data_IF_461711048736
#
_entry.id   IF_461711048736
#
_cell.length_a   1.000
_cell.length_b   1.000
_cell.length_c   1.000
_cell.angle_alpha   90.00
_cell.angle_beta   90.00
_cell.angle_gamma   90.00
#
_symmetry.space_group_name_H-M   'P 1'
#
loop_
_entity.id
_entity.type
_entity.pdbx_description
1 polymer ?
#
# COMPACT_ATOMS: atom_id res chain seq x y z
N UNK A 1 54.49 25.39 -36.23
CA UNK A 1 53.74 26.09 -36.28
C UNK A 1 52.02 24.61 -36.29
N UNK A 2 52.27 24.09 -37.19
CA UNK A 2 51.50 22.65 -37.03
C UNK A 2 50.99 22.30 -35.58
N UNK A 3 52.45 21.68 -35.15
CA UNK A 3 52.29 20.60 -33.42
C UNK A 3 51.24 21.70 -32.65
N UNK A 4 51.51 22.71 -32.56
CA UNK A 4 50.98 23.89 -31.55
C UNK A 4 49.48 23.89 -32.00
N UNK A 5 49.01 24.03 -33.28
CA UNK A 5 47.22 23.63 -33.67
C UNK A 5 47.04 22.18 -33.19
N UNK A 6 47.73 21.13 -33.66
CA UNK A 6 47.15 19.71 -33.21
C UNK A 6 46.62 19.42 -31.83
N UNK A 7 47.58 20.36 -30.78
CA UNK A 7 47.51 20.36 -29.61
C UNK A 7 45.87 21.24 -28.72
N UNK A 8 45.84 22.17 -29.13
CA UNK A 8 44.91 23.17 -29.17
C UNK A 8 43.41 22.31 -29.56
N UNK A 9 43.10 21.88 -30.49
CA UNK A 9 42.01 20.91 -31.17
C UNK A 9 41.61 20.00 -30.72
N UNK A 10 43.05 19.21 -29.64
CA UNK A 10 42.56 18.20 -28.54
C UNK A 10 42.42 18.58 -27.37
N UNK A 11 42.76 19.07 -27.35
CA UNK A 11 41.82 20.18 -25.92
C UNK A 11 40.87 20.63 -26.11
N UNK A 12 40.03 21.35 -26.92
CA UNK A 12 38.95 21.89 -27.25
C UNK A 12 38.05 20.90 -27.08
N UNK A 13 38.31 19.33 -28.18
CA UNK A 13 37.18 18.64 -28.11
C UNK A 13 37.34 17.59 -26.89
N UNK A 14 38.57 17.64 -26.66
CA UNK A 14 37.91 16.74 -24.44
C UNK A 14 37.22 17.70 -23.84
N UNK A 15 37.69 18.68 -23.48
CA UNK A 15 36.27 19.92 -22.90
C UNK A 15 35.07 19.44 -23.16
N UNK A 16 34.52 19.70 -24.77
CA UNK A 16 33.45 19.71 -25.22
C UNK A 16 32.56 18.15 -24.75
N UNK A 17 33.47 17.12 -24.30
CA UNK A 17 32.95 15.76 -24.22
C UNK A 17 32.70 15.76 -22.45
N UNK A 18 33.63 16.69 -21.72
CA UNK A 18 33.17 16.56 -20.26
C UNK A 18 31.98 17.67 -20.11
N UNK A 19 31.70 18.61 -20.39
CA UNK A 19 30.76 19.48 -20.55
C UNK A 19 29.75 18.57 -21.06
N UNK A 20 29.20 17.97 -21.99
CA UNK A 20 28.48 17.11 -22.39
C UNK A 20 27.96 15.90 -21.13
N UNK A 21 28.68 15.45 -20.68
CA UNK A 21 28.56 14.19 -19.72
C UNK A 21 28.15 15.08 -18.47
N UNK A 22 28.26 16.19 -18.17
CA UNK A 22 27.95 16.83 -16.76
C UNK A 22 26.64 16.97 -16.77
N UNK A 23 26.02 17.64 -18.00
CA UNK A 23 24.83 18.13 -18.68
C UNK A 23 23.68 17.36 -18.64
N UNK A 24 24.10 15.99 -19.25
CA UNK A 24 23.58 14.39 -19.54
C UNK A 24 22.80 14.33 -16.97
N UNK A 25 23.99 14.50 -17.06
CA UNK A 25 23.68 13.71 -15.36
C UNK A 25 22.86 15.01 -14.58
N UNK A 26 23.29 16.31 -14.88
CA UNK A 26 22.19 17.31 -14.53
C UNK A 26 20.83 17.54 -14.64
N UNK A 27 20.74 17.20 -15.73
CA UNK A 27 19.68 17.11 -16.53
C UNK A 27 18.80 16.02 -16.10
N UNK A 28 19.31 14.71 -16.08
CA UNK A 28 18.45 13.70 -15.09
C UNK A 28 18.05 13.68 -13.57
N UNK A 29 18.88 14.76 -13.34
CA UNK A 29 18.74 14.90 -11.65
C UNK A 29 17.49 15.72 -11.56
N UNK A 30 17.69 16.69 -12.64
CA UNK A 30 16.35 17.66 -12.53
C UNK A 30 15.09 17.57 -13.43
N UNK A 31 15.13 16.57 -14.06
CA UNK A 31 13.65 15.48 -14.56
C UNK A 31 12.86 14.64 -13.77
N UNK A 32 13.80 14.45 -12.59
CA UNK A 32 12.87 13.37 -11.79
C UNK A 32 12.18 14.84 -11.48
N UNK A 33 10.86 14.67 -12.36
CA UNK A 33 9.90 15.04 -11.34
C UNK A 33 9.51 14.54 -10.01
N UNK A 34 9.55 15.17 -9.09
CA UNK A 34 9.22 14.68 -8.03
C UNK A 34 7.89 14.13 -8.02
N UNK A 35 7.98 12.66 -8.28
CA UNK A 35 6.45 11.85 -7.80
C UNK A 35 6.15 12.33 -6.54
N UNK A 36 4.73 12.69 -6.38
CA UNK A 36 4.30 13.06 -5.33
C UNK A 36 4.47 11.35 -4.43
N UNK A 37 5.53 12.01 -3.29
CA UNK A 37 5.17 10.38 -2.61
C UNK A 37 3.93 9.37 -2.25
N UNK A 38 3.83 8.39 -2.68
CA UNK A 38 2.53 7.16 -2.42
C UNK A 38 2.37 7.62 -0.92
N UNK A 39 0.96 7.97 -0.71
CA UNK A 39 0.61 7.27 0.70
C UNK A 39 -0.92 6.69 0.94
N UNK A 40 -0.13 5.87 1.53
CA UNK A 40 -0.23 4.24 1.83
C UNK A 40 -1.47 4.06 2.58
N UNK A 41 -2.37 3.51 2.86
CA UNK A 41 -2.91 2.83 4.32
C UNK A 41 -2.73 1.15 4.30
N UNK A 42 -1.63 1.50 5.63
CA UNK A 42 -1.92 -0.09 6.07
C UNK A 42 -2.93 -0.30 6.88
N UNK A 43 -3.93 -1.10 6.70
CA UNK A 43 -4.71 -1.64 7.38
C UNK A 43 -4.55 -2.79 8.17
N UNK A 44 -4.18 -3.14 9.15
CA UNK A 44 -3.91 -4.98 8.92
C UNK A 44 -4.21 -5.08 11.15
N UNK A 45 -4.54 -6.00 11.60
CA UNK A 45 -4.66 -6.58 13.15
C UNK A 45 -3.92 -6.25 14.20
N UNK A 46 -3.67 -5.96 14.98
CA UNK A 46 -2.56 -5.24 15.92
C UNK A 46 -1.95 -6.25 16.29
N UNK A 47 -1.72 -8.16 16.04
CA UNK A 47 -0.91 -9.12 16.51
C UNK A 47 0.60 -8.85 16.47
N UNK A 48 1.15 -8.50 17.80
CA UNK A 48 2.24 -7.76 17.51
C UNK A 48 3.00 -9.31 17.30
N UNK A 49 2.71 -10.62 17.29
CA UNK A 49 3.56 -11.94 16.48
C UNK A 49 4.04 -12.30 15.37
N UNK A 50 2.77 -11.50 14.29
CA UNK A 50 3.19 -11.44 12.96
C UNK A 50 3.82 -10.12 12.55
N UNK A 51 3.90 -9.04 13.52
CA UNK A 51 4.27 -7.74 13.24
C UNK A 51 4.40 -7.10 11.73
N UNK A 52 3.32 -7.10 11.48
CA UNK A 52 2.66 -7.21 10.07
C UNK A 52 2.35 -5.85 9.37
N UNK A 53 2.43 -5.26 9.89
CA UNK A 53 2.70 -3.33 9.94
C UNK A 53 4.82 -3.73 9.11
N UNK A 54 5.50 -3.96 10.11
CA UNK A 54 7.19 -4.06 9.68
C UNK A 54 6.96 -5.10 8.25
N UNK A 55 6.36 -5.99 8.63
CA UNK A 55 6.55 -6.78 7.22
C UNK A 55 6.09 -5.90 5.79
N UNK A 56 4.67 -5.19 5.78
CA UNK A 56 4.26 -4.66 4.90
C UNK A 56 5.29 -3.30 4.86
N UNK A 57 5.42 -2.56 5.46
CA UNK A 57 7.21 -1.81 5.28
C UNK A 57 8.07 -2.48 4.33
N UNK A 58 8.84 -3.42 4.56
CA UNK A 58 9.51 -3.81 4.27
C UNK A 58 9.47 -4.55 2.39
N UNK A 59 8.34 -4.82 2.57
CA UNK A 59 7.95 -6.16 1.45
C UNK A 59 7.50 -5.03 0.32
N UNK A 60 6.77 -3.83 0.81
CA UNK A 60 6.58 -2.59 0.00
C UNK A 60 7.32 -1.53 -0.30
N UNK A 61 8.17 -1.50 0.58
CA UNK A 61 9.42 -0.35 0.32
C UNK A 61 9.07 1.09 1.03
N UNK A 62 8.16 0.92 1.52
CA UNK A 62 7.49 1.88 2.38
C UNK A 62 8.24 3.18 2.93
N UNK A 63 8.52 4.38 3.22
CA UNK A 63 9.47 5.30 3.73
C UNK A 63 8.44 5.24 4.97
N UNK A 64 9.41 6.54 5.89
CA UNK A 64 8.16 7.57 7.02
C UNK A 64 7.68 8.36 5.95
N UNK A 65 6.69 8.61 6.21
CA UNK A 65 5.49 9.49 5.94
C UNK A 65 4.83 9.12 4.31
N UNK A 66 5.69 7.95 3.86
CA UNK A 66 4.62 7.63 2.80
C UNK A 66 3.17 6.74 3.17
N UNK A 67 2.94 6.59 4.27
CA UNK A 67 1.98 5.31 5.06
C UNK A 67 1.50 6.15 6.10
N UNK A 68 0.47 5.44 6.43
CA UNK A 68 0.09 5.48 7.47
C UNK A 68 -0.79 4.21 8.15
N UNK A 69 -0.71 3.70 9.28
CA UNK A 69 -1.33 2.52 9.93
C UNK A 69 -2.38 2.68 10.95
N UNK A 70 -3.22 2.06 10.38
CA UNK A 70 -4.92 1.59 11.17
C UNK A 70 -4.38 0.36 11.77
N UNK A 71 -4.04 -0.01 13.64
CA UNK A 71 -4.12 -0.98 13.48
C UNK A 71 -4.43 -1.35 14.82
N UNK A 72 -5.63 -2.07 15.01
CA UNK A 72 -5.89 -2.75 16.62
C UNK A 72 -6.34 -4.00 16.18
N UNK A 73 -7.09 -4.42 17.41
CA UNK A 73 -7.57 -5.91 17.48
C UNK A 73 -8.58 -6.28 16.68
N UNK A 74 -8.29 -7.43 15.93
CA UNK A 74 -9.32 -8.03 14.79
C UNK A 74 -9.17 -6.83 13.34
N UNK A 75 -8.53 -6.02 13.61
CA UNK A 75 -7.96 -5.21 12.56
C UNK A 75 -8.81 -4.89 10.89
N UNK A 76 -8.53 -5.65 10.00
CA UNK A 76 -9.78 -5.00 9.13
C UNK A 76 -11.11 -5.95 9.34
N UNK A 77 -11.03 -7.01 10.19
CA UNK A 77 -12.51 -8.22 10.26
C UNK A 77 -12.99 -7.45 11.39
N UNK A 78 -13.17 -5.95 11.90
CA UNK A 78 -14.42 -5.62 12.50
C UNK A 78 -15.37 -5.06 11.95
N UNK A 79 -14.73 -4.47 10.42
CA UNK A 79 -15.76 -4.23 9.71
C UNK A 79 -17.10 -5.11 9.56
N UNK A 80 -16.69 -6.53 9.36
CA UNK A 80 -17.43 -7.46 9.16
C UNK A 80 -17.86 -7.56 10.07
N UNK A 81 -17.34 -8.00 11.66
CA UNK A 81 -17.67 -8.73 13.05
C UNK A 81 -17.88 -7.63 14.25
N UNK A 82 -17.54 -6.44 13.64
CA UNK A 82 -17.56 -5.85 14.76
C UNK A 82 -18.63 -5.23 15.11
N UNK A 83 -18.54 -4.34 16.46
CA UNK A 83 -20.01 -3.64 17.17
C UNK A 83 -20.25 -2.21 15.66
N UNK A 84 -21.58 -1.45 15.58
CA UNK A 84 -21.38 -0.46 14.70
C UNK A 84 -20.64 0.42 15.29
N UNK A 85 -20.05 0.76 16.44
CA UNK A 85 -19.41 1.55 16.71
C UNK A 85 -17.88 1.85 16.29
N UNK A 86 -17.45 0.48 16.30
CA UNK A 86 -16.16 -0.31 15.74
C UNK A 86 -16.35 0.14 13.70
N UNK A 87 -17.58 -0.52 13.65
CA UNK A 87 -17.09 0.33 12.00
C UNK A 87 -17.85 1.68 11.85
N UNK A 88 -18.14 2.09 12.44
CA UNK A 88 -18.42 4.19 12.55
C UNK A 88 -17.14 4.63 12.66
N UNK A 89 -16.28 3.82 13.56
CA UNK A 89 -14.98 4.67 13.95
C UNK A 89 -14.28 4.04 12.58
N UNK A 90 -13.64 2.94 11.78
CA UNK A 90 -12.96 2.67 11.01
C UNK A 90 -13.04 3.23 9.60
N UNK A 91 -14.41 3.93 9.50
CA UNK A 91 -15.34 4.16 8.54
C UNK A 91 -14.69 5.45 8.92
N UNK A 92 -14.60 6.61 9.98
CA UNK A 92 -14.27 7.85 9.74
C UNK A 92 -12.60 8.00 9.62
N UNK A 93 -11.84 7.13 10.45
CA UNK A 93 -10.55 6.98 9.97
C UNK A 93 -10.12 7.18 8.24
N UNK A 94 -10.77 6.23 8.05
CA UNK A 94 -10.39 6.12 6.22
C UNK A 94 -10.90 6.89 5.65
N UNK A 95 -11.89 7.54 5.78
CA UNK A 95 -12.69 8.77 4.92
C UNK A 95 -11.50 9.49 5.39
N UNK A 96 -11.45 10.14 6.37
CA UNK A 96 -10.31 11.26 6.70
C UNK A 96 -8.88 11.73 5.99
N UNK A 97 -8.55 10.14 5.95
CA UNK A 97 -7.32 9.97 5.39
C UNK A 97 -7.00 10.20 3.95
N UNK A 98 -8.37 9.75 3.18
CA UNK A 98 -8.64 9.49 2.06
C UNK A 98 -8.69 10.92 1.10
N UNK A 99 -9.77 11.64 1.80
CA UNK A 99 -10.81 12.75 1.26
C UNK A 99 -10.19 13.59 1.85
N UNK A 100 -8.90 13.86 3.27
CA UNK A 100 -8.92 15.10 3.78
C UNK A 100 -7.19 14.98 3.70
N UNK A 101 -6.36 14.17 3.46
CA UNK A 101 -4.87 13.97 3.74
C UNK A 101 -4.39 12.95 2.18
N UNK A 102 -5.61 12.76 1.29
CA UNK A 102 -5.08 12.40 -0.14
C UNK A 102 -4.82 11.01 -0.29
N UNK A 103 -4.85 10.71 0.95
CA UNK A 103 -4.25 8.70 0.57
C UNK A 103 -5.31 8.17 -0.40
N UNK A 104 -4.61 7.26 -1.27
CA UNK A 104 -5.26 6.38 -2.72
C UNK A 104 -4.50 5.30 -2.68
N UNK A 105 -4.00 4.42 -1.93
CA UNK A 105 -3.63 3.00 -1.97
C UNK A 105 -4.36 2.70 -0.26
N UNK A 106 -4.28 1.10 -0.40
CA UNK A 106 -4.66 0.50 0.87
C UNK A 106 -4.12 -0.79 0.99
N UNK A 107 -3.09 -1.18 1.92
CA UNK A 107 -2.89 -2.49 2.10
C UNK A 107 -4.00 -3.02 2.91
N UNK A 108 -4.31 -4.31 2.97
CA UNK A 108 -5.77 -4.44 3.40
C UNK A 108 -5.27 -6.02 4.56
N UNK A 109 -4.49 -6.29 5.38
CA UNK A 109 -4.07 -7.23 5.70
C UNK A 109 -4.69 -8.14 6.58
N UNK A 110 -5.44 -9.51 6.57
CA UNK A 110 -6.08 -10.48 7.82
C UNK A 110 -4.40 -11.72 7.68
N UNK A 111 -4.97 -12.60 8.79
CA UNK A 111 -4.37 -13.64 8.60
C UNK A 111 -5.01 -14.39 9.34
N UNK A 112 -4.37 -16.01 9.56
CA UNK A 112 -4.85 -16.89 10.34
C UNK A 112 -5.27 -16.76 11.67
N UNK A 113 -5.96 -17.54 12.51
CA UNK A 113 -6.09 -17.98 13.83
C UNK A 113 -6.27 -16.60 14.43
N UNK A 114 -7.19 -15.37 13.81
CA UNK A 114 -6.99 -14.28 14.50
C UNK A 114 -7.60 -14.72 15.74
N UNK A 115 -7.19 -14.25 17.24
CA UNK A 115 -7.81 -14.17 18.27
C UNK A 115 -8.99 -13.44 18.58
N UNK A 116 -9.17 -12.06 17.91
CA UNK A 116 -10.65 -11.49 18.23
C UNK A 116 -11.64 -12.43 17.45
N UNK A 117 -11.32 -12.64 16.37
CA UNK A 117 -12.38 -13.27 15.91
C UNK A 117 -13.08 -15.00 17.04
N UNK A 118 -11.58 -14.83 17.24
CA UNK A 118 -12.12 -16.79 18.11
C UNK A 118 -12.87 -16.16 19.18
N UNK A 119 -12.41 -14.98 20.07
CA UNK A 119 -13.03 -14.31 21.19
C UNK A 119 -14.86 -13.86 20.88
N UNK A 120 -14.99 -14.31 19.46
CA UNK A 120 -16.17 -13.85 19.06
C UNK A 120 -17.26 -15.32 18.55
N UNK A 121 -16.65 -16.40 19.00
CA UNK A 121 -17.47 -17.82 18.23
C UNK A 121 -16.92 -18.20 17.04
N UNK A 122 -15.79 -17.20 16.40
CA UNK A 122 -15.28 -17.28 14.93
C UNK A 122 -14.08 -18.48 14.74
N UNK A 123 -14.30 -19.58 15.19
CA UNK A 123 -13.74 -20.59 15.12
C UNK A 123 -12.71 -21.18 13.82
N UNK A 124 -13.16 -20.77 12.46
CA UNK A 124 -12.53 -21.20 11.06
C UNK A 124 -11.12 -20.02 11.36
N UNK A 125 -10.09 -20.87 11.27
CA UNK A 125 -8.43 -20.36 11.16
C UNK A 125 -8.06 -19.65 9.80
N UNK A 126 -9.49 -19.65 8.64
CA UNK A 126 -9.31 -19.21 7.70
C UNK A 126 -10.37 -17.82 7.71
N UNK A 127 -10.90 -17.78 8.88
CA UNK A 127 -12.21 -16.61 8.63
C UNK A 127 -11.49 -15.53 8.20
N UNK A 128 -10.36 -14.97 8.38
CA UNK A 128 -9.98 -13.59 7.97
C UNK A 128 -9.61 -13.51 6.46
N UNK A 129 -9.56 -14.63 5.66
CA UNK A 129 -9.55 -14.87 4.19
C UNK A 129 -10.95 -14.86 3.94
N UNK A 130 -11.98 -15.25 3.94
CA UNK A 130 -13.40 -15.50 4.19
C UNK A 130 -14.00 -14.01 4.29
N UNK A 131 -13.81 -13.00 4.95
CA UNK A 131 -14.18 -11.90 5.22
C UNK A 131 -13.63 -10.86 4.17
N UNK A 132 -12.33 -11.11 3.62
CA UNK A 132 -11.75 -10.20 2.43
C UNK A 132 -13.11 -9.41 1.66
N UNK A 133 -14.20 -10.39 1.11
CA UNK A 133 -14.84 -10.11 0.41
C UNK A 133 -16.24 -8.51 0.82
N UNK A 134 -16.25 -8.73 2.44
CA UNK A 134 -16.81 -7.81 3.14
C UNK A 134 -16.41 -7.00 3.38
N UNK A 135 -15.06 -6.99 3.11
CA UNK A 135 -14.06 -6.01 4.02
C UNK A 135 -13.75 -4.91 2.82
N UNK A 136 -13.39 -5.77 1.61
CA UNK A 136 -14.11 -4.91 -0.16
C UNK A 136 -15.24 -4.52 -0.21
N UNK A 137 -16.09 -4.59 -0.28
CA UNK A 137 -17.59 -4.33 -0.08
C UNK A 137 -17.11 -2.71 0.58
N UNK A 138 -16.88 -2.65 1.88
CA UNK A 138 -17.02 -1.45 2.52
C UNK A 138 -15.93 -0.52 2.37
N UNK A 139 -14.86 -0.83 1.90
CA UNK A 139 -13.85 0.15 1.35
C UNK A 139 -14.32 0.75 0.09
N UNK A 140 -14.96 -0.17 -0.93
CA UNK A 140 -15.91 0.45 -2.44
C UNK A 140 -16.87 2.15 -1.73
N UNK A 141 -17.80 1.40 -0.47
CA UNK A 141 -18.63 2.11 -0.29
C UNK A 141 -18.02 3.62 0.23
N UNK A 142 -17.15 3.58 0.73
CA UNK A 142 -16.08 4.78 1.61
C UNK A 142 -15.35 5.22 0.90
N UNK A 143 -14.83 4.27 0.14
CA UNK A 143 -13.00 5.11 -0.54
C UNK A 143 -13.06 4.45 -2.06
N UNK A 144 -14.11 4.66 -2.67
CA UNK A 144 -14.27 3.94 -4.52
C UNK A 144 -13.24 4.39 -5.27
N UNK A 145 -12.01 5.32 -4.75
CA UNK A 145 -11.16 5.57 -5.89
C UNK A 145 -10.17 5.05 -5.28
N UNK A 146 -9.43 4.16 -3.88
CA UNK A 146 -8.44 3.53 -3.15
C UNK A 146 -8.18 2.45 -3.79
N UNK A 147 -6.90 2.24 -4.18
CA UNK A 147 -6.76 0.83 -4.86
C UNK A 147 -6.54 0.22 -3.87
N UNK A 148 -6.90 -1.15 -3.85
CA UNK A 148 -6.95 -1.99 -2.47
C UNK A 148 -6.26 -3.02 -2.95
N UNK A 149 -5.26 -3.44 -2.19
CA UNK A 149 -4.68 -4.93 -1.75
C UNK A 149 -5.16 -5.86 -0.58
N UNK A 150 -5.03 -7.16 -1.13
CA UNK A 150 -5.41 -7.90 0.41
C UNK A 150 -4.41 -8.93 0.46
N UNK A 151 -3.20 -8.84 1.31
CA UNK A 151 -2.29 -9.60 1.76
C UNK A 151 -3.23 -10.55 2.51
N UNK A 152 -3.04 -11.82 2.78
CA UNK A 152 -2.96 -12.67 3.68
C UNK A 152 -1.81 -13.92 4.44
N UNK A 153 -2.00 -13.23 5.51
CA UNK A 153 -0.89 -14.19 6.25
C UNK A 153 -1.01 -14.97 7.14
N UNK A 154 -0.02 -15.96 7.22
CA UNK A 154 0.07 -17.17 7.22
C UNK A 154 0.90 -17.66 9.05
N UNK A 155 0.44 -18.22 10.26
CA UNK A 155 1.32 -19.04 11.04
C UNK A 155 2.21 -20.45 10.26
N UNK A 156 3.20 -20.48 10.13
CA UNK A 156 3.75 -21.75 9.58
C UNK A 156 3.85 -22.93 10.66
N UNK A 157 3.52 -22.35 11.98
CA UNK A 157 3.20 -23.15 13.20
C UNK A 157 2.84 -22.31 14.12
N UNK A 158 1.10 -22.26 14.57
CA UNK A 158 0.25 -21.65 15.10
C UNK A 158 0.80 -21.92 16.77
N UNK A 159 1.37 -22.76 17.56
CA UNK A 159 1.72 -22.99 18.72
C UNK A 159 2.92 -22.67 18.40
N UNK A 160 3.84 -22.67 18.04
CA UNK A 160 4.89 -21.90 18.23
C UNK A 160 5.62 -20.58 17.87
N UNK A 161 4.26 -20.35 16.87
CA UNK A 161 3.90 -18.69 16.63
C UNK A 161 4.90 -18.33 15.58
N UNK A 162 5.36 -19.81 14.51
CA UNK A 162 6.45 -19.57 13.95
C UNK A 162 5.63 -19.24 12.26
N UNK A 163 6.12 -18.11 11.71
CA UNK A 163 5.42 -17.13 10.88
C UNK A 163 5.83 -17.50 9.03
N UNK A 164 5.01 -17.58 8.30
CA UNK A 164 5.96 -17.88 6.85
C UNK A 164 6.00 -16.50 6.59
N UNK A 165 7.15 -16.70 5.66
CA UNK A 165 8.00 -15.55 5.15
C UNK A 165 7.00 -15.21 4.00
N UNK A 166 5.97 -15.46 3.46
CA UNK A 166 5.37 -14.65 2.29
C UNK A 166 3.88 -14.49 2.66
N UNK A 167 3.38 -13.47 2.63
CA UNK A 167 1.57 -13.69 2.02
C UNK A 167 1.14 -14.49 1.08
N UNK A 168 -0.13 -14.56 1.44
CA UNK A 168 -1.07 -15.04 -0.04
C UNK A 168 -1.47 -13.84 -0.67
N UNK A 169 -1.39 -13.42 -1.70
CA UNK A 169 -2.69 -12.47 -2.26
C UNK A 169 -3.94 -13.26 -2.76
N UNK A 170 -4.83 -12.35 -1.90
CA UNK A 170 -6.22 -12.35 -1.86
C UNK A 170 -6.81 -11.72 -3.31
N UNK A 171 -7.04 -12.34 -4.84
CA UNK A 171 -7.25 -11.24 -6.04
C UNK A 171 -8.98 -11.48 -5.74
N UNK A 172 -10.13 -10.44 -5.27
CA UNK A 172 -10.94 -10.36 -5.30
C UNK A 172 -11.66 -9.71 -6.97
N UNK A 173 -12.33 -10.05 -7.33
CA UNK A 173 -12.90 -10.03 -8.57
C UNK A 173 -13.38 -8.55 -8.91
N UNK A 174 -13.10 -7.80 -9.62
CA UNK A 174 -13.45 -6.37 -9.76
C UNK A 174 -14.44 -6.07 -10.39
N UNK A 175 -15.66 -6.65 -10.30
CA UNK A 175 -17.42 -6.54 -10.75
C UNK A 175 -16.78 -4.51 -10.54
N UNK A 176 -16.53 -4.50 -12.37
CA UNK A 176 -16.93 -2.91 -12.84
C UNK A 176 -17.88 -2.93 -12.43
N UNK A 177 -18.08 -1.72 -11.57
CA UNK A 177 -19.06 -1.02 -11.60
C UNK A 177 -19.47 -0.06 -12.75
N UNK A 178 -20.57 -0.48 -13.59
CA UNK A 178 -20.76 0.00 -14.27
C UNK A 178 -21.35 1.15 -14.19
N UNK A 179 -20.51 2.31 -13.85
CA UNK A 179 -21.05 3.76 -13.56
C UNK A 179 -21.01 3.94 -15.73
N UNK A 180 -21.91 4.01 -16.10
CA UNK A 180 -22.92 4.56 -17.14
C UNK A 180 -23.30 5.61 -16.45
N UNK A 181 -23.26 7.00 -16.60
CA UNK A 181 -23.89 7.96 -16.07
C UNK A 181 -24.72 8.18 -17.02
N UNK A 182 -25.56 7.98 -16.37
CA UNK A 182 -27.42 8.19 -16.66
C UNK A 182 -27.19 9.58 -16.47
N UNK A 183 -26.76 10.42 -17.48
CA UNK A 183 -26.46 12.06 -17.95
C UNK A 183 -27.94 11.79 -18.63
N UNK A 184 -29.24 11.82 -17.32
CA UNK A 184 -30.75 12.62 -18.10
C UNK A 184 -30.36 14.15 -17.72
N UNK A 185 -30.15 14.26 -19.66
CA UNK A 185 -30.48 15.47 -20.27
C UNK A 185 -32.13 15.42 -19.59
N UNK A 186 -32.61 16.00 -18.54
CA UNK A 186 -33.74 16.97 -18.60
C UNK A 186 -33.98 18.68 -18.39
#
# INVERSE_FOLDING_TARGET
MLRAFVVTVLILASGILIVSSIAGTLRSRFTQRKRLPRKVIIWCCGDDHLNMEKRILKEHDLQEGEYFTLSWAGGPNVVVHGAQGDKDFARRQIQLLVEKKGFDEAIVATHQHCAWLKDRGLTDPEQGKKDVPGIQTFLREIAPRVEVTFPYYFYADYETKTVCEKPEYIQVEQEALSLEPELALE
#
